data_IF_016604612355
#
_entry.id   IF_016604612355
#
_cell.length_a   1.000
_cell.length_b   1.000
_cell.length_c   1.000
_cell.angle_alpha   90.00
_cell.angle_beta   90.00
_cell.angle_gamma   90.00
#
_symmetry.space_group_name_H-M   'P 1'
#
loop_
_entity.id
_entity.type
_entity.pdbx_description
1 polymer ?
#
# COMPACT_ATOMS: atom_id res chain seq x y z
N UNK A 1 7.37 18.84 -49.12
CA UNK A 1 9.26 18.89 -48.33
C UNK A 1 9.03 19.79 -47.48
N UNK A 2 10.18 19.36 -46.25
CA UNK A 2 10.39 19.62 -45.36
C UNK A 2 10.31 19.62 -43.48
N UNK A 3 10.48 18.31 -43.66
CA UNK A 3 10.35 17.68 -42.29
C UNK A 3 11.95 18.81 -41.18
N UNK A 4 11.00 18.87 -40.10
CA UNK A 4 12.71 19.17 -39.32
C UNK A 4 13.14 18.12 -37.86
N UNK A 5 14.08 17.34 -38.07
CA UNK A 5 14.28 16.32 -37.19
C UNK A 5 15.37 17.37 -36.20
N UNK A 6 15.65 16.64 -35.45
CA UNK A 6 16.47 16.86 -34.07
C UNK A 6 15.59 16.85 -32.49
N UNK A 7 15.70 16.77 -31.39
CA UNK A 7 16.79 15.42 -30.86
C UNK A 7 16.39 14.88 -30.11
N UNK A 8 16.62 13.00 -29.96
CA UNK A 8 16.39 12.03 -28.79
C UNK A 8 18.11 12.44 -28.17
N UNK A 9 17.64 13.10 -26.74
CA UNK A 9 19.10 12.72 -26.15
C UNK A 9 18.78 13.34 -24.70
N UNK A 10 19.54 12.41 -23.78
CA UNK A 10 19.51 12.82 -22.21
C UNK A 10 17.78 13.09 -21.42
N UNK A 11 17.81 11.75 -21.35
CA UNK A 11 16.20 11.42 -20.47
C UNK A 11 16.31 9.79 -20.05
N UNK A 12 17.79 9.81 -19.67
CA UNK A 12 17.64 8.11 -19.32
C UNK A 12 18.46 8.01 -17.62
N UNK A 13 18.65 8.99 -16.92
CA UNK A 13 19.21 9.19 -15.29
C UNK A 13 18.84 9.81 -14.20
N UNK A 14 17.68 10.04 -14.44
CA UNK A 14 17.16 10.37 -12.79
C UNK A 14 16.05 9.54 -12.72
N UNK A 15 15.18 8.87 -13.35
CA UNK A 15 13.71 7.82 -12.94
C UNK A 15 14.80 6.87 -12.30
N UNK A 16 15.68 6.78 -11.95
CA UNK A 16 16.37 5.76 -11.38
C UNK A 16 16.45 5.87 -9.73
N UNK A 17 16.54 6.94 -9.60
CA UNK A 17 16.75 7.95 -8.29
C UNK A 17 15.15 7.93 -7.22
N UNK A 18 14.63 8.14 -7.96
CA UNK A 18 13.14 8.45 -6.98
C UNK A 18 12.37 7.08 -6.66
N UNK A 19 12.68 6.03 -7.81
CA UNK A 19 11.93 4.87 -7.54
C UNK A 19 13.03 3.74 -6.41
N UNK A 20 14.25 4.25 -6.46
CA UNK A 20 15.41 3.50 -5.16
C UNK A 20 14.77 3.88 -3.74
N UNK A 21 14.83 4.92 -3.49
CA UNK A 21 13.86 5.46 -2.11
C UNK A 21 13.07 4.70 -1.39
N UNK A 22 12.15 4.68 -2.21
CA UNK A 22 10.51 3.67 -1.94
C UNK A 22 10.71 2.44 -2.20
N UNK A 23 11.89 1.73 -3.37
CA UNK A 23 12.22 0.32 -3.06
C UNK A 23 13.32 -0.06 -2.02
N UNK A 24 14.12 0.94 -1.62
CA UNK A 24 14.78 0.76 -0.33
C UNK A 24 14.08 1.09 1.19
N UNK A 25 12.64 2.04 0.96
CA UNK A 25 11.56 1.85 1.86
C UNK A 25 11.16 0.94 2.20
N UNK A 26 10.80 0.53 0.97
CA UNK A 26 9.68 -1.14 1.17
C UNK A 26 10.91 -2.11 1.47
N UNK A 27 12.04 -2.35 0.69
CA UNK A 27 12.61 -3.73 1.46
C UNK A 27 13.37 -3.60 2.47
N UNK A 28 13.45 -2.72 3.35
CA UNK A 28 13.70 -2.14 4.85
C UNK A 28 12.36 -2.22 5.67
N UNK A 29 11.29 -2.41 5.01
CA UNK A 29 9.75 -2.66 5.76
C UNK A 29 9.45 -4.38 5.53
N UNK A 30 9.98 -5.11 5.04
CA UNK A 30 10.27 -6.64 4.57
C UNK A 30 10.88 -6.94 5.25
N UNK A 31 12.51 -6.55 5.74
CA UNK A 31 13.20 -7.16 6.25
C UNK A 31 12.84 -6.86 7.70
N UNK A 32 11.93 -6.04 8.53
CA UNK A 32 11.60 -5.66 9.40
C UNK A 32 10.35 -7.07 10.25
N UNK A 33 9.61 -7.43 8.88
CA UNK A 33 8.70 -8.58 9.48
C UNK A 33 9.29 -10.06 9.64
N UNK A 34 10.77 -10.46 8.25
CA UNK A 34 11.83 -11.31 8.98
C UNK A 34 12.42 -11.34 10.51
N UNK A 35 12.81 -10.40 10.72
CA UNK A 35 13.60 -10.12 11.79
C UNK A 35 12.96 -10.27 13.72
N UNK A 36 11.35 -10.06 13.00
CA UNK A 36 10.27 -9.93 14.50
C UNK A 36 9.87 -11.80 14.72
N UNK A 37 9.70 -12.54 13.18
CA UNK A 37 9.62 -13.64 12.91
C UNK A 37 10.73 -14.83 13.84
N UNK A 38 11.44 -14.13 13.67
CA UNK A 38 13.00 -14.85 14.08
C UNK A 38 13.08 -14.83 15.24
N UNK A 39 13.32 -13.09 15.77
CA UNK A 39 13.00 -13.05 17.11
C UNK A 39 11.75 -14.07 18.41
N UNK A 40 10.86 -13.91 17.53
CA UNK A 40 9.76 -14.52 18.66
C UNK A 40 9.95 -16.53 18.46
N UNK A 41 10.75 -16.63 17.56
CA UNK A 41 11.00 -18.15 17.28
C UNK A 41 12.19 -18.64 18.07
N UNK A 42 12.74 -17.51 19.04
CA UNK A 42 13.87 -17.99 19.61
C UNK A 42 13.21 -18.03 21.65
N UNK A 43 12.56 -17.39 21.69
CA UNK A 43 11.83 -17.26 23.12
C UNK A 43 11.12 -18.49 23.91
N UNK A 44 11.78 -19.83 23.26
CA UNK A 44 11.05 -20.81 24.23
C UNK A 44 11.93 -21.60 25.26
N UNK A 45 12.49 -21.44 26.33
CA UNK A 45 13.60 -22.40 26.80
C UNK A 45 13.04 -21.98 28.50
N UNK A 46 12.35 -23.32 29.13
CA UNK A 46 12.06 -23.34 30.45
C UNK A 46 13.71 -23.78 31.36
N UNK A 47 13.90 -23.10 32.13
CA UNK A 47 14.25 -23.76 33.50
C UNK A 47 14.04 -23.06 34.94
N UNK A 48 13.58 -23.96 35.71
CA UNK A 48 13.91 -23.56 37.43
C UNK A 48 15.13 -24.98 37.86
N UNK A 49 16.00 -24.40 38.41
CA UNK A 49 15.38 -24.40 40.12
C UNK A 49 16.44 -23.22 40.80
N UNK A 50 15.43 -23.24 42.01
CA UNK A 50 16.42 -23.40 43.70
C UNK A 50 17.61 -22.92 44.15
N UNK A 51 17.56 -22.06 44.81
CA UNK A 51 18.84 -21.78 45.99
C UNK A 51 19.60 -21.37 45.81
N UNK A 52 19.92 -19.85 46.86
CA UNK A 52 20.73 -19.93 47.58
C UNK A 52 21.33 -18.43 48.61
N UNK A 53 20.76 -18.54 49.87
CA UNK A 53 21.59 -17.52 50.34
C UNK A 53 22.91 -16.49 50.18
N UNK A 54 22.94 -15.50 50.94
CA UNK A 54 24.54 -15.21 51.41
C UNK A 54 25.29 -14.05 50.24
N UNK A 55 25.42 -13.03 50.37
CA UNK A 55 26.56 -12.23 50.85
C UNK A 55 26.31 -11.11 49.89
N UNK A 56 26.63 -9.67 50.85
CA UNK A 56 26.81 -8.75 50.25
C UNK A 56 28.29 -8.32 49.93
N UNK A 57 28.64 -8.10 48.37
CA UNK A 57 29.79 -8.30 48.30
C UNK A 57 30.23 -6.56 47.46
N UNK A 58 30.69 -5.40 48.03
CA UNK A 58 31.02 -4.12 47.81
C UNK A 58 30.84 -3.83 46.60
N UNK A 59 30.37 -2.82 46.40
CA UNK A 59 29.97 -1.73 45.91
C UNK A 59 31.14 -0.69 45.46
N UNK A 60 32.39 -1.07 44.64
CA UNK A 60 33.34 -0.40 44.25
C UNK A 60 34.26 -1.17 42.95
N UNK A 61 33.16 -1.10 42.18
CA UNK A 61 34.17 -1.63 40.27
C UNK A 61 32.99 -1.25 39.42
N UNK A 62 31.82 -0.70 39.21
CA UNK A 62 31.49 -0.28 38.27
C UNK A 62 31.08 0.97 37.53
N UNK A 63 32.65 1.86 37.74
CA UNK A 63 32.54 3.25 37.62
C UNK A 63 33.98 3.45 36.98
N UNK A 64 34.37 2.10 36.39
CA UNK A 64 35.47 2.71 35.54
C UNK A 64 35.62 2.24 33.96
N UNK A 65 34.88 1.29 33.28
CA UNK A 65 34.22 0.68 32.07
C UNK A 65 33.84 1.66 31.54
N UNK A 66 32.94 3.16 31.30
CA UNK A 66 32.20 3.28 30.48
C UNK A 66 32.16 5.24 30.31
N UNK A 67 33.68 5.82 30.35
CA UNK A 67 33.80 6.47 29.28
C UNK A 67 34.32 6.23 27.79
N UNK A 68 35.10 5.75 27.55
CA UNK A 68 34.77 5.61 25.92
C UNK A 68 33.93 4.97 24.89
N UNK A 69 33.05 4.15 25.45
CA UNK A 69 31.80 3.50 25.20
C UNK A 69 30.62 4.63 25.23
N UNK A 70 30.73 5.07 26.17
CA UNK A 70 29.67 6.56 26.49
C UNK A 70 29.51 7.84 24.94
N UNK A 71 31.47 8.16 25.14
CA UNK A 71 31.58 8.96 24.17
C UNK A 71 31.17 8.36 22.93
N UNK A 72 31.56 7.45 22.00
CA UNK A 72 31.40 6.99 20.95
C UNK A 72 30.14 6.25 20.58
N UNK A 73 28.94 5.81 21.86
CA UNK A 73 27.40 6.59 21.97
C UNK A 73 27.22 7.70 21.20
N UNK A 74 27.81 8.69 22.17
CA UNK A 74 27.38 9.89 21.31
C UNK A 74 27.61 10.72 20.13
N UNK A 75 28.64 10.14 19.84
CA UNK A 75 28.92 10.08 18.44
C UNK A 75 28.42 9.55 17.10
N UNK A 76 27.88 8.39 17.48
CA UNK A 76 26.95 7.71 16.76
C UNK A 76 25.67 8.04 16.60
N UNK A 77 25.46 8.63 18.00
CA UNK A 77 23.96 9.77 17.68
C UNK A 77 23.92 10.60 17.00
N UNK A 78 25.14 11.55 17.01
CA UNK A 78 24.96 12.99 16.21
C UNK A 78 25.12 11.88 15.06
N UNK A 79 25.92 11.20 14.11
CA UNK A 79 25.67 10.71 13.05
C UNK A 79 24.76 10.44 12.82
N UNK A 80 24.08 9.35 13.20
CA UNK A 80 22.37 9.26 13.35
C UNK A 80 21.52 10.33 13.04
N UNK A 81 21.65 11.54 14.11
CA UNK A 81 20.70 12.79 13.32
C UNK A 81 21.30 13.26 12.25
N UNK A 82 22.25 13.32 11.57
CA UNK A 82 22.98 14.28 10.36
C UNK A 82 22.18 13.42 9.20
N UNK A 83 22.74 11.91 9.41
CA UNK A 83 22.31 11.08 8.28
C UNK A 83 20.34 11.52 8.02
N UNK A 84 19.84 11.46 9.60
CA UNK A 84 18.36 11.55 9.58
C UNK A 84 18.25 13.16 8.79
N UNK A 85 18.92 14.20 9.23
CA UNK A 85 18.82 15.48 8.72
C UNK A 85 18.81 15.81 7.55
N UNK A 86 20.15 14.82 6.47
CA UNK A 86 20.43 14.92 5.25
C UNK A 86 19.42 13.91 4.53
N UNK A 87 18.71 13.09 4.78
CA UNK A 87 17.09 12.19 4.12
C UNK A 87 16.41 12.97 4.16
N UNK A 88 15.98 13.56 5.03
CA UNK A 88 15.09 14.48 5.19
C UNK A 88 15.06 15.95 4.43
N UNK A 89 16.25 16.53 4.08
CA UNK A 89 16.44 17.61 2.92
C UNK A 89 16.32 17.01 1.67
N UNK A 90 16.89 15.72 1.17
CA UNK A 90 16.77 14.82 0.36
C UNK A 90 15.32 14.81 -0.42
N UNK A 91 14.46 14.65 0.75
CA UNK A 91 12.48 13.81 0.45
C UNK A 91 12.29 15.19 0.55
N UNK A 92 12.54 16.18 0.95
CA UNK A 92 11.97 17.58 0.99
C UNK A 92 12.36 18.38 -0.69
N UNK A 93 13.57 18.05 -1.30
CA UNK A 93 13.75 18.36 -2.43
C UNK A 93 13.02 17.66 -3.43
N UNK A 94 12.74 16.54 -3.46
CA UNK A 94 12.25 15.47 -4.11
C UNK A 94 10.40 15.54 -4.02
N UNK A 95 9.83 16.11 -3.04
CA UNK A 95 8.64 16.62 -3.26
C UNK A 95 8.34 18.10 -3.82
N UNK A 96 9.23 19.00 -3.77
CA UNK A 96 9.53 20.11 -4.59
C UNK A 96 9.79 20.16 -6.04
N UNK A 97 10.54 19.26 -6.72
CA UNK A 97 10.24 18.65 -7.85
C UNK A 97 9.32 18.17 -8.43
N UNK A 98 8.42 17.30 -8.08
CA UNK A 98 7.66 16.11 -8.53
C UNK A 98 6.36 17.05 -8.14
N UNK A 99 6.47 17.89 -7.21
CA UNK A 99 5.34 19.03 -7.55
C UNK A 99 5.39 20.06 -8.42
N UNK A 100 6.60 20.37 -8.85
CA UNK A 100 6.50 20.91 -10.36
C UNK A 100 6.80 20.71 -11.88
N UNK A 101 6.89 18.84 -11.35
CA UNK A 101 6.63 18.34 -12.45
C UNK A 101 5.35 17.12 -12.74
N UNK A 102 4.68 17.39 -12.38
CA UNK A 102 3.30 17.00 -12.27
C UNK A 102 2.31 16.86 -13.78
N UNK A 103 2.28 16.16 -14.14
CA UNK A 103 2.17 15.71 -15.66
C UNK A 103 0.55 16.20 -15.67
N UNK A 104 -0.07 17.02 -16.96
CA UNK A 104 -1.23 17.65 -16.89
C UNK A 104 -1.74 16.83 -16.68
N UNK A 105 -3.40 18.01 -16.53
CA UNK A 105 -4.72 17.29 -15.97
C UNK A 105 -4.88 16.23 -17.17
N UNK A 106 -5.15 15.01 -17.48
CA UNK A 106 -5.52 14.48 -18.46
C UNK A 106 -6.57 13.74 -18.19
N UNK A 107 -8.16 13.61 -17.07
CA UNK A 107 -8.12 12.56 -16.62
C UNK A 107 -9.23 12.11 -17.42
N UNK A 108 -9.40 11.18 -17.53
CA UNK A 108 -10.36 10.03 -18.46
C UNK A 108 -11.99 9.58 -17.68
N UNK A 109 -12.98 10.05 -18.20
CA UNK A 109 -14.08 10.01 -17.29
C UNK A 109 -14.17 8.81 -17.26
N UNK A 110 -15.44 8.28 -16.43
CA UNK A 110 -15.87 7.09 -15.77
C UNK A 110 -16.83 6.55 -17.39
N UNK A 111 -17.34 7.41 -17.81
CA UNK A 111 -18.22 6.69 -19.13
C UNK A 111 -17.30 6.79 -20.61
N UNK A 112 -16.08 6.88 -20.32
CA UNK A 112 -14.87 6.50 -21.27
C UNK A 112 -14.16 5.27 -20.83
N UNK A 113 -14.39 5.12 -19.98
CA UNK A 113 -13.59 3.38 -19.16
C UNK A 113 -13.96 2.51 -19.77
N UNK A 114 -12.89 0.94 -20.14
CA UNK A 114 -13.71 0.32 -21.09
C UNK A 114 -12.93 -0.71 -20.09
N UNK A 115 -13.35 -1.89 -20.42
CA UNK A 115 -12.65 -3.46 -20.36
C UNK A 115 -11.23 -3.38 -20.68
N UNK A 116 -10.22 -3.15 -20.40
CA UNK A 116 -8.82 -2.67 -21.11
C UNK A 116 -7.95 -4.15 -21.15
N UNK A 117 -8.79 -5.30 -20.22
CA UNK A 117 -7.79 -6.23 -20.12
C UNK A 117 -6.97 -6.20 -19.01
N UNK A 118 -6.30 -7.45 -18.60
CA UNK A 118 -5.78 -7.46 -17.12
C UNK A 118 -4.04 -7.80 -17.57
N UNK A 119 -3.78 -7.53 -18.79
CA UNK A 119 -2.33 -8.09 -19.61
C UNK A 119 -1.40 -6.81 -19.27
N UNK A 120 -1.55 -5.47 -18.50
CA UNK A 120 -0.74 -4.81 -17.96
C UNK A 120 -1.25 -4.25 -16.12
N UNK A 121 -0.55 -3.94 -15.53
CA UNK A 121 -1.39 -3.32 -14.40
C UNK A 121 -1.90 -1.97 -14.75
N UNK A 122 -1.65 -0.87 -15.62
CA UNK A 122 -2.51 0.23 -16.21
C UNK A 122 -3.48 -0.21 -16.61
N UNK A 123 -4.05 -1.29 -17.27
CA UNK A 123 -5.20 -1.84 -18.07
C UNK A 123 -5.90 -2.74 -17.12
N UNK A 124 -5.28 -3.00 -16.27
CA UNK A 124 -5.98 -4.12 -14.94
C UNK A 124 -6.36 -2.62 -13.86
N UNK A 125 -6.14 -1.98 -14.05
CA UNK A 125 -6.83 -0.62 -13.26
C UNK A 125 -7.76 0.25 -14.24
N UNK A 126 -7.73 0.09 -15.13
CA UNK A 126 -8.75 0.83 -16.14
C UNK A 126 -10.04 -0.57 -16.32
N UNK A 127 -10.05 -1.51 -16.56
CA UNK A 127 -10.97 -2.60 -16.03
C UNK A 127 -11.68 -2.59 -14.71
N UNK A 128 -10.51 -2.33 -13.99
CA UNK A 128 -11.16 -2.19 -11.99
C UNK A 128 -11.89 -1.66 -12.30
N UNK A 129 -11.98 0.08 -12.60
CA UNK A 129 -12.85 1.10 -12.73
C UNK A 129 -14.08 1.06 -13.54
N UNK A 130 -13.73 0.22 -14.72
CA UNK A 130 -14.53 0.21 -15.62
C UNK A 130 -15.95 -1.15 -14.64
N UNK A 131 -15.32 -1.95 -14.45
CA UNK A 131 -16.32 -2.80 -13.55
C UNK A 131 -16.66 -2.31 -12.31
N UNK A 132 -15.98 -1.54 -11.51
CA UNK A 132 -16.87 -0.81 -9.98
C UNK A 132 -17.95 -0.12 -10.75
N UNK A 133 -17.90 0.83 -11.94
CA UNK A 133 -18.73 2.10 -12.57
C UNK A 133 -19.98 0.96 -13.49
N UNK A 134 -19.46 0.10 -14.25
CA UNK A 134 -20.94 -0.65 -14.55
C UNK A 134 -21.49 -1.85 -13.79
N UNK A 135 -21.24 -1.79 -12.24
CA UNK A 135 -21.54 -2.81 -11.30
C UNK A 135 -21.05 -4.34 -11.71
N UNK A 136 -20.35 -4.87 -13.04
CA UNK A 136 -20.11 -6.02 -13.00
C UNK A 136 -19.62 -6.83 -12.13
N UNK A 137 -19.89 -6.89 -11.42
CA UNK A 137 -19.43 -7.87 -10.05
C UNK A 137 -18.53 -8.94 -10.31
N UNK A 138 -18.77 -10.11 -11.31
CA UNK A 138 -17.77 -10.81 -11.98
C UNK A 138 -16.66 -10.78 -12.45
N UNK A 139 -16.77 -9.52 -13.23
CA UNK A 139 -15.26 -8.63 -13.44
C UNK A 139 -14.23 -8.22 -12.84
N UNK A 140 -15.27 -7.29 -11.88
CA UNK A 140 -14.66 -7.02 -10.90
C UNK A 140 -13.67 -8.14 -9.78
N UNK A 141 -14.78 -8.92 -9.26
CA UNK A 141 -14.15 -9.87 -8.53
C UNK A 141 -12.73 -10.69 -9.67
N UNK A 142 -12.70 -10.95 -10.75
CA UNK A 142 -11.81 -11.35 -11.17
C UNK A 142 -10.51 -10.54 -11.29
N UNK A 143 -10.80 -8.69 -11.50
CA UNK A 143 -9.62 -7.80 -11.18
C UNK A 143 -9.19 -7.79 -10.04
N UNK A 144 -9.69 -8.18 -9.02
CA UNK A 144 -9.45 -7.99 -7.87
C UNK A 144 -8.33 -9.46 -6.98
N UNK A 145 -7.31 -9.62 -5.90
CA UNK A 145 -6.85 -10.30 -5.10
C UNK A 145 -6.70 -9.85 -3.54
N UNK A 146 -7.20 -10.83 -3.26
CA UNK A 146 -7.62 -10.69 -1.12
C UNK A 146 -6.36 -10.92 -0.85
N UNK A 147 -5.63 -10.33 0.27
CA UNK A 147 -4.65 -11.03 1.24
C UNK A 147 -5.22 -11.60 1.98
N UNK A 148 -4.12 -12.07 2.56
CA UNK A 148 -5.15 -13.19 4.11
C UNK A 148 -5.54 -12.35 4.75
N UNK A 149 -5.32 -11.30 5.59
CA UNK A 149 -6.61 -10.88 6.47
C UNK A 149 -7.47 -10.44 5.70
N UNK A 150 -7.67 -10.12 4.49
CA UNK A 150 -8.87 -9.65 3.26
C UNK A 150 -9.44 -10.46 3.40
N UNK A 151 -9.39 -11.61 2.76
CA UNK A 151 -9.96 -13.16 2.61
C UNK A 151 -10.71 -13.48 4.01
N UNK A 152 -9.79 -13.49 4.95
CA UNK A 152 -10.52 -13.73 6.63
C UNK A 152 -11.84 -13.36 6.55
N UNK A 153 -11.56 -11.89 6.78
CA UNK A 153 -12.74 -10.79 7.17
C UNK A 153 -13.45 -11.23 6.24
N UNK A 154 -13.29 -11.33 4.85
CA UNK A 154 -14.67 -11.12 3.97
C UNK A 154 -15.36 -12.74 3.96
N UNK A 155 -14.52 -13.83 4.58
CA UNK A 155 -15.13 -15.14 4.95
C UNK A 155 -16.22 -15.06 5.96
N UNK A 156 -15.50 -14.14 7.19
CA UNK A 156 -16.32 -14.18 8.49
C UNK A 156 -17.70 -12.99 7.69
N UNK A 157 -17.39 -12.01 6.75
CA UNK A 157 -18.64 -11.59 6.75
C UNK A 157 -19.82 -12.83 5.90
N UNK A 158 -19.16 -12.97 5.40
CA UNK A 158 -19.91 -14.66 3.93
C UNK A 158 -21.09 -15.32 4.69
N UNK A 159 -20.14 -15.81 6.19
CA UNK A 159 -20.59 -16.69 7.07
C UNK A 159 -21.62 -16.00 8.09
N UNK A 160 -21.52 -15.21 8.01
CA UNK A 160 -22.88 -14.30 9.21
C UNK A 160 -24.12 -14.32 7.79
N UNK A 161 -24.54 -14.36 6.85
CA UNK A 161 -25.16 -13.72 5.63
C UNK A 161 -25.95 -15.47 5.39
N UNK A 162 -27.39 -15.27 5.23
CA UNK A 162 -28.02 -16.37 4.95
C UNK A 162 -27.81 -17.49 3.28
N UNK A 163 -27.91 -18.39 3.44
CA UNK A 163 -27.88 -19.41 2.44
C UNK A 163 -28.01 -19.31 1.20
N UNK A 164 -28.87 -18.56 1.10
CA UNK A 164 -29.55 -17.30 -0.34
C UNK A 164 -28.16 -16.40 -0.96
N UNK A 165 -27.84 -15.82 0.02
CA UNK A 165 -26.84 -15.00 -0.12
C UNK A 165 -25.37 -15.19 -0.27
N UNK A 166 -24.98 -15.95 0.67
CA UNK A 166 -23.75 -17.24 0.31
C UNK A 166 -23.82 -17.75 -1.03
N UNK A 167 -24.91 -18.29 -1.31
CA UNK A 167 -25.63 -19.27 -2.73
C UNK A 167 -24.57 -18.00 -3.94
N UNK A 168 -25.04 -16.91 -3.93
CA UNK A 168 -25.06 -15.53 -4.78
C UNK A 168 -23.76 -15.34 -4.88
N UNK A 169 -22.73 -14.90 -3.42
CA UNK A 169 -21.62 -14.60 -2.99
C UNK A 169 -20.83 -15.60 -2.81
N UNK A 170 -20.59 -17.01 -3.45
CA UNK A 170 -19.82 -18.12 -3.27
C UNK A 170 -18.41 -17.91 -3.14
N UNK A 171 -17.95 -16.63 -3.14
CA UNK A 171 -16.22 -16.33 -3.32
C UNK A 171 -16.39 -14.82 -2.35
N UNK A 172 -15.40 -14.82 -1.46
CA UNK A 172 -15.31 -14.21 -0.89
C UNK A 172 -14.71 -12.66 -1.47
N UNK A 173 -14.04 -12.61 -2.92
CA UNK A 173 -13.77 -12.01 -3.48
C UNK A 173 -14.92 -11.51 -4.37
N UNK A 174 -15.98 -12.18 -4.83
CA UNK A 174 -17.26 -11.79 -5.19
C UNK A 174 -18.22 -10.68 -3.96
N UNK A 175 -17.96 -11.09 -2.62
CA UNK A 175 -18.47 -10.05 -2.20
C UNK A 175 -17.87 -8.91 -1.64
N UNK A 176 -16.64 -8.67 -1.67
CA UNK A 176 -15.52 -7.54 -1.56
C UNK A 176 -15.55 -6.62 -3.12
N UNK A 177 -15.80 -7.36 -4.21
CA UNK A 177 -16.55 -7.14 -5.26
C UNK A 177 -17.28 -6.30 -5.25
N UNK A 178 -18.89 -6.71 -4.79
CA UNK A 178 -20.04 -5.98 -4.57
C UNK A 178 -19.75 -4.57 -3.65
N UNK A 179 -19.39 -4.64 -2.30
CA UNK A 179 -18.91 -3.91 -1.73
C UNK A 179 -18.43 -2.76 -1.92
N UNK A 180 -17.23 -2.56 -3.20
CA UNK A 180 -16.47 -1.69 -3.93
C UNK A 180 -17.36 -1.14 -4.65
N UNK A 181 -18.08 -2.23 -5.54
CA UNK A 181 -19.44 -1.62 -6.89
C UNK A 181 -19.97 -0.15 -6.14
N UNK A 182 -21.02 -0.62 -4.67
CA UNK A 182 -21.21 0.19 -3.88
C UNK A 182 -20.73 1.41 -3.31
N UNK A 183 -19.78 0.97 -2.81
CA UNK A 183 -18.52 2.13 -2.37
C UNK A 183 -17.77 3.86 -3.28
N UNK A 184 -17.94 3.02 -4.48
CA UNK A 184 -17.24 3.77 -5.30
C UNK A 184 -17.86 5.05 -5.62
N UNK A 185 -17.24 6.22 -5.14
CA UNK A 185 -17.13 8.04 -5.53
C UNK A 185 -16.12 8.38 -6.51
N UNK A 186 -15.61 7.76 -7.35
CA UNK A 186 -14.38 8.01 -8.50
C UNK A 186 -15.68 8.16 -9.77
N UNK A 187 -15.18 9.33 -10.51
CA UNK A 187 -15.67 9.91 -11.42
C UNK A 187 -15.09 10.31 -12.41
N UNK A 188 -13.78 9.84 -12.47
CA UNK A 188 -12.31 10.23 -13.37
C UNK A 188 -11.41 9.70 -13.18
N UNK A 189 -10.06 9.21 -13.47
CA UNK A 189 -9.03 8.68 -13.37
C UNK A 189 -8.15 9.17 -14.29
N UNK A 190 -6.90 9.38 -14.41
CA UNK A 190 -5.30 9.59 -14.81
C UNK A 190 -4.66 8.64 -14.18
N UNK A 191 -3.60 8.01 -14.82
CA UNK A 191 -2.40 7.15 -14.95
C UNK A 191 -1.63 7.76 -14.43
N UNK A 192 -0.74 8.63 -13.55
CA UNK A 192 0.30 9.38 -13.24
C UNK A 192 1.53 8.31 -13.91
N UNK A 193 1.61 6.99 -13.87
CA UNK A 193 2.86 6.15 -13.51
C UNK A 193 2.44 4.91 -13.26
N UNK A 194 3.59 4.03 -13.47
CA UNK A 194 3.31 2.67 -13.17
C UNK A 194 4.87 2.37 -13.06
N UNK A 195 4.91 1.40 -11.79
CA UNK A 195 5.91 1.17 -11.53
C UNK A 195 6.22 -0.69 -11.45
N UNK A 196 6.75 -1.68 -12.07
CA UNK A 196 6.32 -2.92 -11.88
C UNK A 196 7.99 -3.57 -11.08
N UNK A 197 7.60 -4.29 -10.31
CA UNK A 197 9.16 -5.08 -9.93
C UNK A 197 8.38 -6.86 -9.58
N UNK A 198 9.01 -7.70 -10.61
CA UNK A 198 8.33 -9.07 -10.55
C UNK A 198 7.20 -9.52 -10.74
N UNK A 199 6.37 -10.05 -10.34
CA UNK A 199 4.80 -10.12 -9.74
C UNK A 199 4.52 -8.91 -9.32
N UNK A 200 4.71 -8.04 -8.55
CA UNK A 200 4.12 -6.57 -7.95
C UNK A 200 3.88 -5.58 -8.64
N UNK A 201 3.18 -4.56 -8.92
CA UNK A 201 3.34 -3.19 -9.46
C UNK A 201 2.22 -2.07 -8.54
N UNK A 202 2.60 -1.08 -8.78
CA UNK A 202 2.19 -0.05 -7.68
C UNK A 202 2.04 1.17 -9.32
N UNK A 203 0.31 1.58 -9.61
CA UNK A 203 0.09 2.07 -10.27
C UNK A 203 -0.31 3.55 -9.79
N UNK A 204 -0.09 4.45 -10.38
CA UNK A 204 0.01 5.93 -9.18
C UNK A 204 -1.22 6.56 -10.24
N UNK A 205 -2.22 6.56 -9.38
CA UNK A 205 -3.20 7.51 -10.42
C UNK A 205 -4.35 8.34 -9.41
N UNK A 206 -4.41 9.42 -10.32
CA UNK A 206 -5.30 10.62 -10.05
C UNK A 206 -6.81 10.41 -10.16
N UNK A 207 -7.50 10.31 -9.39
CA UNK A 207 -8.99 9.83 -9.10
C UNK A 207 -9.78 11.54 -8.89
N UNK A 208 -10.96 12.35 -9.93
CA UNK A 208 -11.59 12.77 -9.55
C UNK A 208 -12.78 12.13 -8.70
N UNK A 209 -13.25 12.64 -7.52
CA UNK A 209 -14.43 12.41 -6.78
C UNK A 209 -15.82 13.00 -6.98
N UNK A 210 -16.29 12.20 -6.88
CA UNK A 210 -18.09 13.00 -6.80
C UNK A 210 -18.10 14.63 -6.09
N UNK A 211 -17.80 14.80 -5.50
CA UNK A 211 -17.09 15.86 -4.07
C UNK A 211 -16.46 16.75 -5.20
N UNK A 212 -16.03 16.45 -6.36
CA UNK A 212 -15.16 17.52 -7.60
C UNK A 212 -13.23 17.62 -6.91
N UNK A 213 -13.49 17.01 -6.10
CA UNK A 213 -11.75 16.75 -5.68
C UNK A 213 -11.28 16.11 -5.95
N UNK A 214 -9.68 16.06 -6.87
CA UNK A 214 -8.64 15.48 -7.05
C UNK A 214 -8.12 15.03 -5.84
N UNK A 215 -7.72 13.41 -6.09
CA UNK A 215 -6.58 12.77 -5.11
C UNK A 215 -5.89 12.09 -6.00
N UNK A 216 -4.32 12.04 -5.26
CA UNK A 216 -3.38 11.34 -6.00
C UNK A 216 -3.26 9.93 -5.29
N UNK A 217 -3.14 8.85 -5.66
CA UNK A 217 -3.02 7.77 -4.85
C UNK A 217 -2.44 6.28 -5.94
N UNK A 218 -1.77 5.65 -4.89
CA UNK A 218 -0.65 4.32 -5.34
C UNK A 218 -1.90 3.48 -4.85
N UNK A 219 -1.90 2.42 -5.97
CA UNK A 219 -2.94 1.12 -5.94
C UNK A 219 -2.04 -0.17 -6.39
N UNK A 220 -2.13 -0.70 -5.68
CA UNK A 220 -1.51 -2.15 -5.59
C UNK A 220 -1.67 -3.43 -6.08
N UNK A 221 -1.26 -3.80 -7.60
CA UNK A 221 -1.47 -4.83 -8.01
C UNK A 221 -0.49 -6.26 -8.00
N UNK A 222 -1.14 -7.25 -8.03
CA UNK A 222 -0.11 -8.68 -7.89
C UNK A 222 -0.28 -9.15 -9.53
N UNK A 223 0.54 -9.95 -10.04
CA UNK A 223 0.66 -10.77 -11.63
C UNK A 223 -0.58 -12.19 -10.70
N UNK A 224 -0.82 -12.30 -11.80
CA UNK A 224 -1.45 -13.87 -11.67
C UNK A 224 -1.37 -14.23 -12.98
N UNK A 225 -1.87 -16.10 -12.90
CA UNK A 225 -2.01 -16.40 -14.21
C UNK A 225 -3.10 -16.25 -15.43
N UNK A 226 -4.19 -15.17 -14.65
CA UNK A 226 -4.82 -14.19 -15.44
C UNK A 226 -4.82 -13.47 -15.90
N UNK A 227 -3.41 -12.34 -15.43
CA UNK A 227 -3.09 -11.16 -15.65
C UNK A 227 -2.95 -10.59 -14.61
N UNK A 228 -2.71 -9.12 -14.18
CA UNK A 228 -2.53 -8.27 -13.37
C UNK A 228 -4.25 -8.07 -12.34
N UNK A 229 -4.47 -8.11 -11.25
CA UNK A 229 -5.41 -8.00 -10.34
C UNK A 229 -4.82 -6.96 -9.20
N UNK A 230 -5.65 -5.96 -8.35
CA UNK A 230 -5.62 -5.41 -7.28
C UNK A 230 -5.63 -5.98 -6.43
N UNK A 231 -4.39 -5.46 -5.40
CA UNK A 231 -4.40 -6.32 -4.29
C UNK A 231 -4.74 -5.05 -3.41
N UNK A 232 -6.24 -6.35 -2.73
CA UNK A 232 -6.66 -5.37 -1.44
C UNK A 232 -6.61 -6.27 -0.21
N UNK A 233 -6.25 -5.16 0.65
CA UNK A 233 -5.66 -5.63 2.29
C UNK A 233 -6.78 -5.57 3.03
N UNK A 234 -6.70 -6.08 4.07
CA UNK A 234 -7.33 -6.13 5.33
C UNK A 234 -8.02 -5.20 5.97
N UNK A 235 -7.12 -3.72 5.59
CA UNK A 235 -7.58 -2.51 5.78
C UNK A 235 -8.71 -2.21 5.48
N UNK A 236 -8.93 -2.46 3.85
CA UNK A 236 -9.55 -1.53 2.68
C UNK A 236 -10.85 -2.18 3.23
N UNK A 237 -11.07 -3.60 3.73
CA UNK A 237 -12.26 -4.99 3.85
C UNK A 237 -13.08 -3.68 5.48
N UNK A 238 -11.99 -3.70 6.10
CA UNK A 238 -12.47 -3.16 7.75
C UNK A 238 -13.06 -1.85 7.27
N UNK A 239 -12.81 -0.87 6.40
CA UNK A 239 -12.74 0.60 5.93
C UNK A 239 -14.95 0.00 5.51
N UNK A 240 -14.99 -0.85 5.03
CA UNK A 240 -16.02 -1.40 4.28
C UNK A 240 -17.17 -1.92 5.40
N UNK A 241 -16.49 -2.57 6.18
CA UNK A 241 -17.37 -3.17 7.29
C UNK A 241 -17.60 -2.55 8.05
N UNK A 242 -17.21 -1.51 8.42
CA UNK A 242 -17.32 -0.14 9.33
C UNK A 242 -18.76 0.63 8.56
N UNK A 243 -19.05 0.49 7.47
CA UNK A 243 -19.52 1.63 6.54
C UNK A 243 -21.22 1.01 6.50
N UNK A 244 -20.94 -0.51 6.69
CA UNK A 244 -22.34 -1.18 6.30
C UNK A 244 -22.99 -1.17 7.57
N UNK A 245 -21.82 -1.04 9.31
CA UNK A 245 -22.58 -1.23 10.36
C UNK A 245 -23.04 0.37 10.93
N UNK A 246 -22.51 1.46 10.30
CA UNK A 246 -22.89 2.86 9.91
C UNK A 246 -23.52 3.06 9.31
N UNK A 247 -25.08 2.59 8.47
CA UNK A 247 -25.15 3.26 7.26
C UNK A 247 -25.51 4.80 8.34
N UNK A 248 -24.71 5.75 7.32
CA UNK A 248 -24.77 7.29 7.18
C UNK A 248 -25.75 7.58 7.85
N UNK A 249 -25.88 8.65 8.70
CA UNK A 249 -27.06 9.73 8.56
C UNK A 249 -27.03 11.03 7.31
N UNK A 250 -26.84 10.47 6.43
CA UNK A 250 -26.95 11.33 5.13
C UNK A 250 -28.47 11.70 4.35
N UNK A 251 -29.53 11.05 4.64
CA UNK A 251 -30.58 11.17 3.78
C UNK A 251 -32.17 11.22 4.47
N UNK A 252 -31.51 12.05 6.09
CA UNK A 252 -32.56 12.43 6.73
C UNK A 252 -32.67 13.88 6.44
N UNK A 253 -32.65 14.70 5.74
CA UNK A 253 -32.71 16.02 5.56
C UNK A 253 -32.57 16.78 4.22
N UNK A 254 -33.79 16.42 3.20
CA UNK A 254 -34.35 17.49 2.23
C UNK A 254 -35.41 16.54 1.89
N UNK A 255 -36.44 17.15 2.42
CA UNK A 255 -37.71 17.18 2.17
C UNK A 255 -37.95 18.44 1.18
#
# INVERSE_FOLDING_TARGET
MNSPRIAFGLIAGLGVLLVAAFVVQWQTNAALWQAIENVSGSGGGKAAPAMATGQPRDGATIAAASSPERAELARLREEVNDLRARTAALARLSVRTAEAASPPLNLQPANAWKNAGRATPSAAAETLFWATDSGNVEALAAAISLDQAAREKAQAILARMSESVRATFDTPEKLVALLLARETDIRAMQVIGENTAGDEALVNLRLLKDDGKTKDEGMQFRRSPDGWRANITGKVVDKMGKKLSDPGKKDAGKK
#
